data_IF_011491948496
#
_entry.id   IF_011491948496
#
_cell.length_a   1.000
_cell.length_b   1.000
_cell.length_c   1.000
_cell.angle_alpha   90.00
_cell.angle_beta   90.00
_cell.angle_gamma   90.00
#
_symmetry.space_group_name_H-M   'P 1'
#
loop_
_entity.id
_entity.type
_entity.pdbx_description
1 polymer ?
#
# COMPACT_ATOMS: atom_id res chain seq x y z
N UNK A 1 13.64 -4.65 -18.78
CA UNK A 1 13.74 -5.57 -20.15
C UNK A 1 15.45 -5.37 -20.33
N UNK A 2 16.45 -6.57 -20.50
CA UNK A 2 17.69 -5.61 -21.03
C UNK A 2 18.08 -5.88 -22.77
N UNK A 3 18.35 -4.73 -23.30
CA UNK A 3 18.53 -5.06 -24.41
C UNK A 3 18.84 -5.88 -25.30
N UNK A 4 19.90 -6.56 -24.82
CA UNK A 4 20.07 -8.54 -24.97
C UNK A 4 18.99 -9.14 -25.01
N UNK A 5 18.05 -9.04 -24.64
CA UNK A 5 16.85 -9.84 -24.25
C UNK A 5 15.65 -9.02 -25.47
N UNK A 6 15.58 -8.01 -25.38
CA UNK A 6 15.13 -7.39 -26.73
C UNK A 6 15.76 -8.10 -28.02
N UNK A 7 16.65 -7.60 -28.50
CA UNK A 7 17.13 -8.03 -29.64
C UNK A 7 17.80 -10.13 -29.52
N UNK A 8 17.14 -11.06 -28.88
CA UNK A 8 16.96 -12.13 -29.14
C UNK A 8 15.23 -12.76 -29.38
N UNK A 9 14.63 -11.71 -28.75
CA UNK A 9 13.23 -12.50 -29.45
C UNK A 9 12.69 -11.24 -29.68
N UNK A 10 12.67 -10.10 -29.64
CA UNK A 10 11.82 -9.15 -30.62
C UNK A 10 12.85 -8.44 -31.71
N UNK A 11 12.29 -8.71 -33.47
CA UNK A 11 13.01 -7.77 -34.17
C UNK A 11 14.08 -8.25 -35.10
N UNK A 12 14.02 -9.73 -35.01
CA UNK A 12 14.80 -11.12 -35.49
C UNK A 12 14.08 -11.90 -36.28
N UNK A 13 12.60 -12.18 -35.81
CA UNK A 13 11.68 -13.02 -36.61
C UNK A 13 10.42 -11.77 -37.26
N UNK A 14 10.90 -12.41 -39.41
CA UNK A 14 9.74 -11.55 -39.83
C UNK A 14 8.18 -12.16 -39.54
N UNK A 15 7.73 -11.37 -38.80
CA UNK A 15 6.08 -11.97 -38.94
C UNK A 15 5.55 -11.90 -37.66
N UNK A 16 6.41 -11.79 -36.64
CA UNK A 16 6.17 -11.66 -35.46
C UNK A 16 4.96 -11.52 -34.97
N UNK A 17 4.10 -10.02 -35.53
CA UNK A 17 3.14 -9.50 -35.59
C UNK A 17 2.22 -10.13 -35.84
N UNK A 18 2.02 -10.81 -36.93
CA UNK A 18 1.37 -12.19 -37.08
C UNK A 18 0.78 -13.01 -36.54
N UNK A 19 2.10 -13.53 -35.69
CA UNK A 19 1.93 -14.78 -34.80
C UNK A 19 1.25 -14.52 -33.66
N UNK A 20 1.50 -12.97 -33.17
CA UNK A 20 0.88 -12.71 -31.65
C UNK A 20 -0.43 -12.16 -32.25
N UNK A 21 -0.91 -11.56 -33.53
CA UNK A 21 -2.18 -10.99 -33.72
C UNK A 21 -3.55 -11.61 -33.08
N UNK A 22 -4.05 -12.93 -33.18
CA UNK A 22 -5.19 -13.28 -32.37
C UNK A 22 -5.26 -13.77 -31.04
N UNK A 23 -3.78 -13.48 -30.51
CA UNK A 23 -3.57 -13.53 -28.94
C UNK A 23 -4.06 -12.26 -28.78
N UNK A 24 -3.33 -11.13 -29.22
CA UNK A 24 -4.17 -9.97 -28.53
C UNK A 24 -5.02 -9.33 -29.25
N UNK A 25 -5.87 -10.04 -30.00
CA UNK A 25 -7.29 -9.73 -29.95
C UNK A 25 -8.10 -10.25 -28.59
N UNK A 26 -7.44 -11.54 -27.97
CA UNK A 26 -8.46 -11.76 -26.77
C UNK A 26 -7.87 -11.69 -25.24
N UNK A 27 -6.76 -10.40 -25.24
CA UNK A 27 -5.85 -10.18 -24.26
C UNK A 27 -6.06 -8.65 -24.12
N UNK A 28 -6.28 -8.23 -22.67
CA UNK A 28 -6.70 -7.00 -22.01
C UNK A 28 -5.25 -6.19 -22.69
N UNK A 29 -4.02 -6.83 -22.21
CA UNK A 29 -3.00 -6.46 -21.95
C UNK A 29 -1.69 -6.40 -22.61
N UNK A 30 -0.79 -5.48 -22.87
CA UNK A 30 0.59 -5.74 -23.60
C UNK A 30 1.37 -6.46 -23.43
N UNK A 31 1.20 -6.20 -21.93
CA UNK A 31 2.28 -7.03 -20.72
C UNK A 31 2.16 -8.20 -20.90
N UNK A 32 1.23 -8.81 -20.65
CA UNK A 32 0.61 -10.33 -20.93
C UNK A 32 0.96 -10.93 -22.19
N UNK A 33 0.58 -10.11 -23.24
CA UNK A 33 1.12 -10.57 -24.33
C UNK A 33 2.41 -10.55 -24.73
N UNK A 34 3.68 -10.13 -24.39
CA UNK A 34 4.81 -9.87 -24.08
C UNK A 34 5.43 -10.85 -23.30
N UNK A 35 4.67 -11.08 -22.11
CA UNK A 35 4.97 -12.46 -20.87
C UNK A 35 4.98 -13.50 -21.65
N UNK A 36 3.93 -13.75 -22.41
CA UNK A 36 3.50 -14.89 -23.77
C UNK A 36 4.43 -15.11 -24.16
N UNK A 37 5.15 -14.28 -25.16
CA UNK A 37 5.82 -14.55 -26.25
C UNK A 37 7.27 -14.77 -25.63
N UNK A 38 7.14 -14.06 -24.91
CA UNK A 38 9.25 -14.62 -23.80
C UNK A 38 8.40 -16.35 -23.29
N UNK A 39 7.28 -16.43 -23.03
CA UNK A 39 7.42 -18.25 -22.73
C UNK A 39 7.67 -18.72 -23.80
N UNK A 40 6.87 -18.78 -24.55
CA UNK A 40 7.10 -19.71 -26.13
C UNK A 40 8.58 -19.73 -26.63
N UNK A 41 9.58 -18.77 -26.23
CA UNK A 41 10.94 -18.76 -26.11
C UNK A 41 11.26 -19.38 -25.31
N UNK A 42 11.22 -20.12 -24.87
CA UNK A 42 11.35 -20.63 -23.23
C UNK A 42 12.06 -19.50 -22.30
N UNK A 43 11.84 -18.50 -22.30
CA UNK A 43 12.18 -17.47 -20.97
C UNK A 43 10.72 -16.83 -20.24
N UNK A 44 11.35 -17.21 -19.18
CA UNK A 44 10.13 -16.87 -17.91
C UNK A 44 10.48 -15.16 -17.41
N UNK A 45 9.53 -14.66 -17.16
CA UNK A 45 9.53 -14.03 -16.46
C UNK A 45 9.50 -13.75 -14.86
N UNK A 46 10.28 -13.22 -14.48
CA UNK A 46 10.40 -13.41 -13.26
C UNK A 46 9.65 -12.87 -12.26
N UNK A 47 8.94 -13.81 -11.31
CA UNK A 47 8.03 -13.03 -10.29
C UNK A 47 7.81 -13.80 -9.13
N UNK A 48 6.98 -13.42 -8.48
CA UNK A 48 7.28 -14.06 -6.63
C UNK A 48 8.66 -13.56 -5.70
N UNK A 49 8.05 -14.06 -4.61
CA UNK A 49 8.82 -13.57 -3.60
C UNK A 49 10.10 -13.99 -2.96
N UNK A 50 10.28 -15.42 -4.09
CA UNK A 50 11.84 -15.84 -4.75
C UNK A 50 12.40 -15.01 -5.70
N UNK A 51 11.84 -13.54 -6.08
CA UNK A 51 12.46 -12.51 -6.98
C UNK A 51 12.49 -11.22 -6.00
N UNK A 52 12.84 -11.53 -4.49
CA UNK A 52 12.71 -9.66 -4.19
C UNK A 52 12.42 -8.51 -4.48
N UNK A 53 13.86 -8.25 -5.65
CA UNK A 53 14.55 -7.19 -6.61
C UNK A 53 13.22 -7.22 -7.62
N UNK A 54 11.95 -7.69 -7.88
CA UNK A 54 11.19 -7.71 -8.94
C UNK A 54 9.76 -7.43 -7.98
N UNK A 55 9.45 -8.26 -7.12
CA UNK A 55 8.20 -8.07 -6.11
C UNK A 55 7.76 -6.71 -5.62
N UNK A 56 8.64 -6.44 -4.50
CA UNK A 56 8.75 -5.07 -3.65
C UNK A 56 9.02 -3.86 -5.05
N UNK A 57 9.86 -4.55 -5.78
CA UNK A 57 10.03 -2.69 -6.42
C UNK A 57 9.14 -2.21 -7.47
N UNK A 58 7.91 -3.06 -8.34
CA UNK A 58 7.55 -2.39 -9.06
C UNK A 58 5.93 -2.29 -8.31
N UNK A 59 5.54 -1.04 -8.22
CA UNK A 59 4.08 -0.81 -7.48
C UNK A 59 2.92 -0.84 -8.87
N UNK A 60 1.79 -1.46 -8.47
CA UNK A 60 0.63 -1.09 -8.88
C UNK A 60 -0.29 -0.09 -8.46
N UNK A 61 0.21 0.67 -7.87
CA UNK A 61 -0.65 1.54 -6.99
C UNK A 61 0.22 3.04 -6.84
N UNK A 62 -0.70 4.53 -6.27
CA UNK A 62 0.06 5.24 -6.51
C UNK A 62 0.70 5.38 -4.71
N UNK A 63 1.57 6.28 -4.49
CA UNK A 63 1.93 6.51 -3.11
C UNK A 63 1.03 6.30 -2.49
N UNK A 64 0.19 7.23 -2.10
CA UNK A 64 -1.00 6.76 -0.91
C UNK A 64 -2.31 5.70 -0.78
N UNK A 65 -1.95 4.50 -1.60
CA UNK A 65 -2.54 3.42 -1.96
C UNK A 65 -1.49 2.58 -1.64
N UNK A 66 0.13 2.61 -1.50
CA UNK A 66 0.61 1.45 -1.78
C UNK A 66 0.71 0.75 0.20
N UNK A 67 0.56 -0.54 0.08
CA UNK A 67 0.83 -1.25 1.02
C UNK A 67 2.44 -1.20 1.99
N UNK A 68 2.22 -0.42 2.83
CA UNK A 68 3.64 -0.43 3.90
C UNK A 68 3.28 -0.95 4.92
N UNK A 69 4.68 -1.75 5.30
CA UNK A 69 4.52 -2.83 5.97
C UNK A 69 6.00 -3.19 6.35
N UNK A 70 6.08 -3.93 7.86
CA UNK A 70 7.11 -4.51 8.14
C UNK A 70 7.97 -5.43 7.51
N UNK A 71 7.61 -6.02 6.27
CA UNK A 71 8.33 -6.70 5.17
C UNK A 71 8.84 -6.09 4.29
N UNK A 72 8.30 -4.88 3.94
CA UNK A 72 9.12 -4.19 2.77
C UNK A 72 9.77 -2.61 3.49
N UNK A 73 9.46 -2.17 4.10
CA UNK A 73 9.85 -1.32 4.88
C UNK A 73 11.57 -0.62 4.57
N UNK A 74 12.07 -1.69 4.12
CA UNK A 74 13.16 -1.27 4.19
C UNK A 74 13.83 -1.96 2.89
N UNK A 75 12.60 -2.02 1.78
CA UNK A 75 13.02 -2.75 0.68
C UNK A 75 13.51 -1.39 -0.48
N UNK A 76 13.67 -1.77 -1.68
CA UNK A 76 13.81 -0.42 -2.73
C UNK A 76 12.60 -0.37 -3.49
N UNK A 77 12.00 0.44 -3.15
CA UNK A 77 10.26 0.94 -4.64
C UNK A 77 10.68 1.68 -5.96
N UNK A 78 10.62 1.51 -6.94
CA UNK A 78 11.01 2.14 -8.28
C UNK A 78 10.04 2.45 -9.26
N UNK A 79 8.41 1.95 -9.09
CA UNK A 79 7.72 2.91 -9.61
C UNK A 79 6.00 2.28 -9.03
N UNK A 80 5.46 3.36 -9.88
CA UNK A 80 4.30 3.24 -9.62
C UNK A 80 3.24 3.62 -10.33
N UNK A 81 2.07 3.38 -9.93
CA UNK A 81 0.77 3.60 -11.31
C UNK A 81 -0.67 3.83 -10.96
N UNK A 82 -1.33 4.24 -11.82
CA UNK A 82 -2.16 4.95 -11.54
C UNK A 82 -2.11 6.61 -11.36
N UNK A 83 -0.91 6.95 -11.56
CA UNK A 83 -0.60 8.08 -11.12
C UNK A 83 -1.23 9.00 -11.78
N UNK A 84 -1.56 10.20 -11.22
CA UNK A 84 -2.01 11.95 -11.67
C UNK A 84 -1.40 12.65 -12.12
N UNK A 85 -1.38 13.68 -12.95
CA UNK A 85 -0.56 14.31 -13.31
C UNK A 85 0.20 15.35 -12.09
N UNK A 86 -0.45 15.56 -11.21
CA UNK A 86 -0.38 15.81 -10.13
C UNK A 86 0.85 15.42 -8.86
N UNK A 87 0.61 13.95 -8.92
CA UNK A 87 1.39 13.02 -8.52
C UNK A 87 2.73 12.65 -9.02
N UNK A 88 2.97 13.19 -10.83
CA UNK A 88 4.25 12.60 -11.18
C UNK A 88 4.88 13.93 -10.61
N UNK A 89 3.92 15.17 -11.05
CA UNK A 89 4.75 16.47 -10.34
C UNK A 89 5.26 16.44 -8.83
N UNK A 90 4.73 15.59 -8.39
CA UNK A 90 5.28 15.52 -6.65
C UNK A 90 5.90 14.64 -6.25
N UNK A 91 6.34 13.34 -7.18
CA UNK A 91 7.44 12.48 -7.24
C UNK A 91 8.56 12.79 -7.93
N UNK A 92 8.35 13.87 -9.19
CA UNK A 92 9.48 14.37 -9.81
C UNK A 92 10.41 14.94 -8.82
N UNK A 93 9.67 16.38 -7.82
CA UNK A 93 10.36 17.19 -7.05
C UNK A 93 10.70 16.23 -6.29
N UNK A 94 10.09 15.08 -5.14
CA UNK A 94 10.91 14.32 -4.27
C UNK A 94 12.31 13.50 -4.63
N UNK A 95 12.21 13.17 -5.99
CA UNK A 95 12.91 12.70 -6.47
C UNK A 95 14.03 13.24 -6.88
N UNK A 96 13.95 14.61 -7.33
CA UNK A 96 15.14 15.72 -7.22
C UNK A 96 15.88 16.22 -6.11
N UNK A 97 14.94 16.22 -5.07
CA UNK A 97 15.70 16.32 -3.25
C UNK A 97 16.32 15.36 -2.81
N UNK A 98 16.16 14.00 -3.27
CA UNK A 98 15.98 12.83 -2.61
C UNK A 98 18.12 12.44 -2.99
N UNK A 99 19.04 12.09 -2.08
CA UNK A 99 20.24 11.39 -2.58
C UNK A 99 20.46 10.47 -3.75
N UNK A 100 21.30 10.87 -5.08
CA UNK A 100 21.05 10.36 -6.45
C UNK A 100 21.88 9.18 -6.10
N UNK A 101 22.61 8.93 -5.30
CA UNK A 101 23.82 7.84 -4.82
C UNK A 101 23.28 7.04 -3.99
N UNK A 102 22.03 7.07 -3.60
CA UNK A 102 20.79 6.27 -3.18
C UNK A 102 19.60 5.47 -3.43
N UNK A 103 19.18 4.41 -3.35
CA UNK A 103 18.06 3.74 -3.85
C UNK A 103 16.70 4.25 -2.69
N UNK A 104 15.76 4.91 -3.65
CA UNK A 104 14.53 5.10 -2.61
C UNK A 104 13.83 3.91 -2.26
N UNK A 105 13.79 4.10 -0.87
CA UNK A 105 12.86 2.83 -0.10
C UNK A 105 11.76 3.34 0.31
N UNK A 106 11.03 1.84 0.60
CA UNK A 106 9.59 2.13 1.16
C UNK A 106 9.13 3.16 1.98
N UNK A 107 10.23 3.13 3.01
CA UNK A 107 10.15 4.27 4.23
C UNK A 107 10.62 5.72 3.60
N UNK A 108 10.91 5.94 2.88
CA UNK A 108 10.88 7.01 2.54
C UNK A 108 10.36 7.85 1.53
N UNK A 109 9.21 6.95 1.23
CA UNK A 109 7.92 7.52 0.24
C UNK A 109 6.58 7.39 1.15
N UNK A 110 7.46 6.49 2.17
CA UNK A 110 5.84 6.96 3.55
C UNK A 110 6.26 8.03 4.32
N UNK A 111 7.32 8.57 4.12
CA UNK A 111 7.75 9.97 5.60
C UNK A 111 6.80 11.03 4.10
N UNK A 112 7.67 11.28 3.27
CA UNK A 112 6.92 12.11 1.91
C UNK A 112 5.27 12.14 2.33
N UNK A 113 4.68 11.29 1.31
CA UNK A 113 3.31 10.95 0.75
C UNK A 113 2.89 10.67 2.16
N UNK A 114 2.99 10.21 3.43
CA UNK A 114 2.00 9.39 4.22
C UNK A 114 2.15 10.09 5.06
N UNK A 115 3.31 10.04 5.93
CA UNK A 115 3.66 10.38 7.82
C UNK A 115 2.49 11.69 7.73
N UNK A 116 2.98 12.97 6.77
CA UNK A 116 2.19 14.03 6.86
C UNK A 116 0.80 14.12 7.62
N UNK A 117 0.12 12.82 6.51
CA UNK A 117 -1.24 13.16 6.40
C UNK A 117 -2.05 12.44 7.34
N UNK A 118 -1.02 11.64 8.08
CA UNK A 118 -1.97 10.24 9.30
C UNK A 118 -2.00 11.11 10.43
N UNK A 119 -3.08 10.61 11.06
CA UNK A 119 -3.59 11.28 12.11
C UNK A 119 -4.67 9.97 13.21
N UNK A 120 -4.40 10.53 14.37
CA UNK A 120 -4.72 8.94 15.14
C UNK A 120 -6.05 9.03 15.55
N UNK A 121 -7.03 10.01 14.98
CA UNK A 121 -8.41 10.22 15.41
C UNK A 121 -9.00 9.80 14.25
N UNK A 122 -10.36 9.60 14.81
CA UNK A 122 -11.12 8.90 13.62
C UNK A 122 -11.30 9.79 12.56
N UNK A 123 -11.11 9.21 10.80
CA UNK A 123 -11.19 10.07 9.87
C UNK A 123 -12.56 9.77 9.77
N UNK A 124 -13.54 10.62 9.26
CA UNK A 124 -15.01 10.33 8.43
C UNK A 124 -14.81 10.75 7.46
N UNK A 125 -15.49 10.21 6.70
CA UNK A 125 -15.83 10.24 5.03
C UNK A 125 -14.22 9.95 4.37
N UNK A 126 -13.44 8.82 4.63
CA UNK A 126 -12.15 9.08 3.96
C UNK A 126 -11.77 7.39 4.16
N UNK A 127 -11.56 6.42 3.22
CA UNK A 127 -10.90 5.09 2.74
C UNK A 127 -9.58 4.87 2.83
N UNK A 128 -9.16 4.59 4.35
CA UNK A 128 -7.86 4.41 3.90
C UNK A 128 -7.48 3.10 3.34
N UNK A 129 -8.46 2.20 2.97
CA UNK A 129 -8.61 0.37 1.76
C UNK A 129 -8.12 -0.24 2.96
N UNK A 130 -8.39 -0.34 3.89
CA UNK A 130 -8.20 -1.48 4.72
C UNK A 130 -8.84 -2.69 4.50
N UNK A 131 -8.23 -3.89 4.27
CA UNK A 131 -8.73 -4.85 3.54
C UNK A 131 -8.29 -6.53 4.03
N UNK A 132 -7.06 -6.61 4.52
CA UNK A 132 -6.36 -7.64 5.11
C UNK A 132 -7.30 -8.71 5.88
N UNK A 133 -8.39 -8.02 7.12
CA UNK A 133 -9.18 -8.77 7.19
C UNK A 133 -10.59 -7.90 7.03
N UNK A 134 -11.71 -8.90 6.78
CA UNK A 134 -12.62 -8.20 6.30
C UNK A 134 -14.08 -8.90 7.28
N UNK A 135 -14.70 -7.88 7.92
CA UNK A 135 -15.86 -8.65 8.48
C UNK A 135 -17.03 -7.51 8.21
N UNK A 136 -18.10 -8.60 7.87
CA UNK A 136 -19.49 -7.77 6.93
C UNK A 136 -20.82 -9.12 6.84
N UNK A 137 -21.85 -8.31 7.12
CA UNK A 137 -23.36 -9.07 7.25
C UNK A 137 -23.65 -10.05 6.16
N UNK A 138 -23.16 -9.54 5.14
CA UNK A 138 -23.11 -10.48 3.68
C UNK A 138 -22.22 -11.56 3.92
N UNK A 139 -22.58 -12.77 4.31
CA UNK A 139 -21.63 -13.38 4.98
C UNK A 139 -21.56 -14.76 3.35
N UNK A 140 -22.48 -15.00 2.32
CA UNK A 140 -22.47 -15.42 1.67
C UNK A 140 -21.17 -16.08 1.02
N UNK A 141 -19.94 -15.87 1.10
CA UNK A 141 -18.52 -16.08 0.40
C UNK A 141 -17.77 -16.73 1.34
N UNK A 142 -17.34 -16.61 2.97
CA UNK A 142 -16.22 -16.82 3.79
C UNK A 142 -16.56 -17.68 4.92
N UNK A 143 -16.45 -18.98 4.58
CA UNK A 143 -16.21 -20.21 5.57
C UNK A 143 -15.60 -20.23 6.92
N UNK A 144 -13.95 -19.32 6.62
CA UNK A 144 -13.32 -18.95 7.81
C UNK A 144 -13.84 -17.62 9.19
N UNK A 145 -14.77 -17.20 8.26
CA UNK A 145 -15.16 -16.01 9.13
C UNK A 145 -16.17 -15.97 10.19
N UNK A 146 -15.48 -15.92 11.38
CA UNK A 146 -16.03 -16.64 12.81
C UNK A 146 -16.95 -15.56 13.16
N UNK A 147 -18.16 -16.17 13.51
CA UNK A 147 -19.35 -15.19 14.09
C UNK A 147 -19.27 -13.94 14.69
N UNK A 148 -18.93 -12.84 14.35
CA UNK A 148 -18.17 -12.37 14.46
C UNK A 148 -19.19 -10.95 14.47
N UNK A 149 -19.26 -9.83 15.21
CA UNK A 149 -19.91 -8.55 15.27
C UNK A 149 -19.25 -6.86 15.09
N UNK A 150 -17.67 -7.77 14.20
CA UNK A 150 -17.17 -6.24 14.52
C UNK A 150 -17.96 -5.24 13.42
N UNK A 151 -18.58 -5.40 12.29
CA UNK A 151 -19.07 -4.88 11.57
C UNK A 151 -20.17 -3.55 11.93
N UNK A 152 -20.52 -4.18 13.22
CA UNK A 152 -21.97 -3.56 13.96
C UNK A 152 -21.69 -2.10 14.21
N UNK A 153 -20.72 -1.70 14.62
CA UNK A 153 -20.20 -0.06 15.08
C UNK A 153 -19.05 -0.08 14.78
N UNK A 154 -18.30 1.43 15.08
CA UNK A 154 -17.01 1.69 14.92
C UNK A 154 -16.33 1.38 15.74
N UNK A 155 -16.80 0.99 17.11
CA UNK A 155 -16.05 0.60 18.49
C UNK A 155 -15.54 -0.82 18.56
N UNK A 156 -16.64 -1.37 17.79
CA UNK A 156 -16.35 -3.12 17.96
C UNK A 156 -15.59 -3.18 16.81
N UNK A 157 -15.11 -2.51 15.47
CA UNK A 157 -14.23 -2.49 14.64
C UNK A 157 -12.79 -2.30 15.08
N UNK A 158 -12.98 -1.21 15.54
CA UNK A 158 -11.54 -0.50 16.51
C UNK A 158 -11.64 -1.55 17.38
N UNK A 159 -11.56 -1.93 18.06
CA UNK A 159 -11.64 -3.73 19.36
C UNK A 159 -11.06 -4.32 18.97
N UNK A 160 -11.57 -4.85 17.36
CA UNK A 160 -11.05 -5.95 16.84
C UNK A 160 -9.67 -5.64 16.03
N UNK A 161 -9.71 -4.58 15.78
CA UNK A 161 -8.24 -3.96 15.71
C UNK A 161 -7.38 -4.65 16.10
N UNK A 162 -7.74 -3.72 17.85
CA UNK A 162 -6.71 -3.54 19.37
C UNK A 162 -6.63 -5.30 19.37
N UNK A 163 -7.38 -6.35 19.04
CA UNK A 163 -7.39 -7.81 19.93
C UNK A 163 -6.25 -7.88 18.27
N UNK A 164 -6.44 -7.67 17.37
CA UNK A 164 -5.43 -7.92 16.54
C UNK A 164 -3.94 -7.25 16.51
N UNK A 165 -2.66 -7.96 17.14
CA UNK A 165 -1.84 -7.55 17.43
C UNK A 165 -0.73 -6.44 16.21
N UNK A 166 -1.24 -7.05 15.00
CA UNK A 166 -0.20 -6.57 13.62
C UNK A 166 -1.01 -5.68 12.86
N UNK A 167 -2.33 -4.98 13.45
CA UNK A 167 -3.75 -4.01 13.00
C UNK A 167 -2.95 -2.83 12.89
N UNK A 168 -2.41 -2.41 11.83
CA UNK A 168 -2.24 -0.59 11.98
C UNK A 168 -3.18 0.34 11.29
N UNK A 169 -4.30 0.05 11.09
CA UNK A 169 -4.86 0.70 10.07
C UNK A 169 -6.63 -0.17 10.58
N UNK A 170 -7.44 0.57 10.43
CA UNK A 170 -8.78 -0.27 10.04
C UNK A 170 -9.59 1.20 9.19
N UNK A 171 -10.85 0.47 8.53
CA UNK A 171 -11.85 1.45 8.14
C UNK A 171 -13.28 0.80 8.34
N UNK A 172 -14.25 1.56 8.37
CA UNK A 172 -15.83 0.86 8.94
C UNK A 172 -16.54 1.53 7.96
N UNK A 173 -17.77 0.90 7.92
CA UNK A 173 -18.79 1.42 7.28
C UNK A 173 -20.09 0.64 7.89
N UNK A 174 -21.21 1.03 7.49
CA UNK A 174 -22.32 0.52 8.49
C UNK A 174 -22.60 -0.83 7.65
N UNK A 175 -22.51 -2.36 8.34
CA UNK A 175 -22.32 -3.24 7.85
C UNK A 175 -21.13 -4.13 7.39
N UNK A 176 -19.91 -3.45 7.17
CA UNK A 176 -18.73 -3.34 7.11
C UNK A 176 -17.52 -2.81 7.63
N UNK A 177 -16.38 -3.98 7.87
CA UNK A 177 -15.15 -3.72 8.74
C UNK A 177 -14.01 -3.82 8.60
N UNK A 178 -12.92 -3.08 8.10
CA UNK A 178 -11.93 -3.89 7.00
C UNK A 178 -10.67 -3.37 8.66
N UNK A 179 -9.93 -4.86 8.55
CA UNK A 179 -8.55 -4.06 9.35
C UNK A 179 -7.33 -4.46 8.68
N UNK A 180 -6.32 -4.18 8.86
CA UNK A 180 -5.14 -3.84 7.72
C UNK A 180 -3.40 -4.00 8.89
N UNK A 181 -2.82 -5.29 8.25
CA UNK A 181 -1.64 -4.79 9.00
C UNK A 181 -0.42 -3.77 7.50
N UNK A 182 -1.09 -3.40 7.13
CA UNK A 182 -0.22 -2.43 5.72
C UNK A 182 -0.60 -1.15 6.24
N UNK A 183 -0.07 -0.04 6.23
CA UNK A 183 -0.34 1.44 6.60
C UNK A 183 -0.43 1.68 4.89
N UNK A 184 -1.77 2.32 4.99
CA UNK A 184 -2.66 3.01 3.30
C UNK A 184 -2.99 4.16 3.71
N UNK A 185 -2.76 5.51 3.35
CA UNK A 185 -3.59 6.72 3.34
C UNK A 185 -4.79 6.78 2.55
N UNK A 186 -4.95 6.25 1.59
CA UNK A 186 -6.01 6.21 0.43
C UNK A 186 -6.67 7.47 0.58
N UNK A 187 -8.12 7.92 0.23
CA UNK A 187 -8.66 8.71 -0.30
C UNK A 187 -10.03 9.36 0.35
N UNK A 188 -9.88 10.82 0.17
CA UNK A 188 -11.73 10.90 0.54
C UNK A 188 -12.73 9.70 -0.07
N UNK A 189 -13.39 9.28 0.28
CA UNK A 189 -14.81 8.56 -0.30
C UNK A 189 -15.79 10.04 -0.92
N UNK A 190 -15.67 9.95 -2.53
CA UNK A 190 -16.43 10.22 -2.74
C UNK A 190 -18.33 10.47 -3.31
N UNK A 191 -18.14 9.11 -3.29
CA UNK A 191 -19.88 8.49 -3.39
C UNK A 191 -20.56 8.56 -2.08
N UNK A 192 -22.13 8.60 -2.33
CA UNK A 192 -23.26 9.21 -1.77
C UNK A 192 -23.82 8.14 -0.97
N UNK A 193 -23.32 6.38 -0.54
CA UNK A 193 -23.39 6.01 0.19
C UNK A 193 -22.47 5.39 1.41
N UNK A 194 -22.87 5.27 2.58
CA UNK A 194 -22.34 4.83 3.79
C UNK A 194 -20.87 4.97 3.68
N UNK A 195 -20.21 6.12 3.83
CA UNK A 195 -18.94 6.99 4.01
C UNK A 195 -18.22 6.44 4.82
N UNK A 196 -16.78 5.88 4.48
CA UNK A 196 -15.76 5.24 5.13
C UNK A 196 -15.25 6.31 6.62
N UNK A 197 -15.34 5.36 7.43
CA UNK A 197 -14.85 6.24 8.89
C UNK A 197 -13.28 5.44 8.97
N UNK A 198 -11.91 6.43 8.75
CA UNK A 198 -10.64 5.07 9.10
C UNK A 198 -10.33 5.65 10.15
N UNK A 199 -9.08 4.38 10.87
CA UNK A 199 -8.12 5.19 12.20
C UNK A 199 -7.05 4.42 11.53
N UNK A 200 -5.96 5.07 11.90
CA UNK A 200 -4.27 4.27 12.03
C UNK A 200 -3.91 4.14 13.63
N UNK A 201 -3.72 3.12 13.79
CA UNK A 201 -2.78 2.72 15.03
C UNK A 201 -1.26 3.76 14.93
N UNK A 202 -1.32 4.37 15.46
CA UNK A 202 -0.26 5.30 15.11
C UNK A 202 1.07 4.83 16.44
N UNK A 203 0.53 4.68 17.53
CA UNK A 203 1.69 4.11 18.34
C UNK A 203 1.85 2.89 17.60
N UNK A 204 1.36 1.87 17.36
CA UNK A 204 1.85 0.56 16.36
C UNK A 204 2.47 0.64 15.17
N UNK A 205 2.71 1.87 14.44
CA UNK A 205 2.96 2.48 13.13
C UNK A 205 4.21 2.46 13.55
N UNK A 206 4.51 3.16 15.00
CA UNK A 206 6.15 3.78 15.42
C UNK A 206 6.48 2.59 16.27
N UNK A 207 5.57 1.47 16.81
CA UNK A 207 6.55 0.35 17.49
C UNK A 207 7.07 -0.60 16.63
N UNK A 208 6.72 -1.06 14.79
CA UNK A 208 7.41 -1.95 14.43
C UNK A 208 8.61 -0.63 14.02
N UNK A 209 8.25 0.66 12.85
CA UNK A 209 9.20 1.22 12.62
C UNK A 209 10.82 1.52 13.62
N UNK A 210 10.71 1.31 14.59
CA UNK A 210 11.77 1.18 15.80
C UNK A 210 12.51 -0.28 15.81
N UNK A 211 11.74 -0.86 15.08
CA UNK A 211 12.09 -2.26 14.98
C UNK A 211 12.66 -2.42 13.42
N UNK A 212 12.32 -1.72 12.61
CA UNK A 212 12.95 -2.80 11.20
C UNK A 212 14.31 -2.07 10.96
N UNK A 213 14.97 -1.22 11.66
CA UNK A 213 16.28 -1.91 11.58
C UNK A 213 16.69 -0.38 10.52
N UNK A 214 16.18 -0.03 9.34
CA UNK A 214 16.45 0.76 8.92
C UNK A 214 16.03 2.46 8.52
N UNK A 215 15.22 2.84 9.50
CA UNK A 215 14.35 3.55 10.43
C UNK A 215 14.00 3.94 11.64
N UNK A 216 15.03 4.16 12.16
CA UNK A 216 15.11 4.59 13.98
C UNK A 216 14.54 5.84 14.01
N UNK A 217 13.22 5.92 14.49
CA UNK A 217 12.42 7.13 14.84
C UNK A 217 13.33 8.46 14.89
N UNK A 218 14.40 8.23 15.94
CA UNK A 218 15.33 9.26 16.10
C UNK A 218 16.40 9.95 15.81
N UNK A 219 16.32 9.27 14.29
CA UNK A 219 17.54 9.37 13.49
C UNK A 219 16.76 10.91 12.10
N UNK A 220 15.55 10.92 12.70
CA UNK A 220 14.89 12.35 12.00
C UNK A 220 14.29 12.84 13.08
N UNK A 221 14.31 14.24 13.44
CA UNK A 221 13.99 14.91 14.64
C UNK A 221 12.67 15.41 14.40
N UNK A 222 12.09 15.84 12.91
CA UNK A 222 10.87 16.30 12.61
C UNK A 222 9.71 15.47 12.91
N UNK A 223 10.35 14.30 12.18
CA UNK A 223 9.75 12.81 12.64
C UNK A 223 9.35 12.93 13.80
N UNK A 224 10.64 12.40 15.02
CA UNK A 224 10.88 12.27 16.65
C UNK A 224 9.33 13.40 16.50
N UNK A 225 9.39 14.43 16.83
CA UNK A 225 8.38 15.34 16.99
C UNK A 225 7.16 15.35 16.50
N UNK A 226 6.94 15.01 15.29
CA UNK A 226 5.23 14.65 14.77
C UNK A 226 4.91 13.70 15.30
N UNK A 227 5.37 12.22 15.72
CA UNK A 227 5.11 11.58 16.80
C UNK A 227 4.84 11.65 18.05
N UNK A 228 5.76 12.04 18.71
CA UNK A 228 5.54 12.93 20.26
C UNK A 228 4.54 13.84 20.40
N UNK A 229 4.02 14.61 19.39
CA UNK A 229 3.26 15.50 19.40
C UNK A 229 1.69 14.65 19.14
N UNK A 230 1.61 13.47 17.85
CA UNK A 230 0.59 12.50 18.26
C UNK A 230 0.36 11.72 19.33
N UNK A 231 1.51 11.44 20.07
CA UNK A 231 1.12 10.70 21.23
C UNK A 231 0.81 11.86 22.77
N UNK A 232 1.10 12.97 22.47
CA UNK A 232 0.55 14.09 23.20
C UNK A 232 -0.97 14.29 23.65
N UNK A 233 -1.62 13.70 21.64
CA UNK A 233 -3.24 14.27 21.90
C UNK A 233 -3.88 12.97 22.12
N UNK A 234 -3.40 11.83 22.00
CA UNK A 234 -3.90 10.58 22.92
C UNK A 234 -3.67 10.68 24.35
N UNK A 235 -3.00 11.37 24.79
CA UNK A 235 -3.13 11.27 26.41
C UNK A 235 -4.35 12.02 26.77
N UNK A 236 -4.08 13.32 26.10
CA UNK A 236 -5.31 14.34 26.59
C UNK A 236 -6.51 13.81 26.23
N UNK A 237 -6.53 13.17 25.00
CA UNK A 237 -8.53 13.17 24.84
C UNK A 237 -8.74 11.58 26.08
N UNK A 238 -7.41 11.32 26.52
CA UNK A 238 -8.54 10.15 27.42
C UNK A 238 -8.88 10.93 29.02
N UNK A 239 -7.77 11.76 29.04
CA UNK A 239 -8.07 12.87 30.82
C UNK A 239 -9.00 14.12 29.96
N UNK A 240 -10.27 13.24 29.96
CA UNK A 240 -11.25 14.55 29.85
C UNK A 240 -11.22 15.19 31.29
N UNK A 241 -10.87 16.41 31.08
CA UNK A 241 -10.45 17.11 32.54
C UNK A 241 -11.34 17.16 33.59
N UNK A 242 -10.62 17.05 35.00
CA UNK A 242 -11.05 17.89 36.32
C UNK A 242 -11.35 18.72 35.55
#
# INVERSE_FOLDING_TARGET
MSGGLIAKTFGKEPGLEYEYEEFTKSHCCGDHVLAHAFLDRNIRVLSGESYPHVSWRIQGEPPISVRYNKDNWCKEIVTFHHLTSHDIEMLYEFERKFPQDQPILYKDVYHEFIMPYLRDERRNNWDNLADSRQYSKDREKDQNNPEETAYNSFEECSKKCQEWEDCVQFRYRPEYCGLSNNIRLGAKHMEGDGSFSSCWRIDRIRGFRKRTGCDPLDAVPEEGEFFRLQAERQTRSHHPGV
#
